data_IF_640986245786
#
_entry.id   IF_640986245786
#
_cell.length_a   1.000
_cell.length_b   1.000
_cell.length_c   1.000
_cell.angle_alpha   90.00
_cell.angle_beta   90.00
_cell.angle_gamma   90.00
#
_symmetry.space_group_name_H-M   'P 1'
#
loop_
_entity.id
_entity.type
_entity.pdbx_description
1 polymer ?
#
# COMPACT_ATOMS: atom_id res chain seq x y z
N UNK A 1 65.72 -19.29 46.48
CA UNK A 1 64.47 -18.43 45.81
C UNK A 1 64.53 -17.87 47.15
N UNK A 2 65.10 -16.55 47.45
CA UNK A 2 64.49 -15.85 49.13
C UNK A 2 63.55 -15.04 48.49
N UNK A 3 62.37 -15.12 49.77
CA UNK A 3 61.81 -13.73 49.74
C UNK A 3 61.05 -14.22 51.65
N UNK A 4 61.95 -13.25 52.05
CA UNK A 4 61.69 -13.53 53.87
C UNK A 4 61.41 -11.76 54.06
N UNK A 5 60.42 -11.36 54.30
CA UNK A 5 60.28 -9.84 54.44
C UNK A 5 58.92 -9.14 54.30
N UNK A 6 58.58 -9.84 56.02
CA UNK A 6 57.23 -9.42 56.59
C UNK A 6 57.61 -8.35 57.51
N UNK A 7 56.97 -7.04 57.31
CA UNK A 7 57.00 -6.13 58.62
C UNK A 7 55.48 -5.10 58.34
N UNK A 8 54.43 -5.37 59.26
CA UNK A 8 53.41 -4.76 60.35
C UNK A 8 52.88 -3.39 59.66
N UNK A 9 51.21 -3.46 60.04
CA UNK A 9 50.69 -2.58 60.38
C UNK A 9 51.34 -1.49 60.74
N UNK A 10 50.96 0.44 60.68
CA UNK A 10 49.44 1.12 61.02
C UNK A 10 49.32 2.15 59.92
N UNK A 11 47.85 2.70 60.12
CA UNK A 11 47.51 3.78 60.52
C UNK A 11 47.33 5.01 59.61
N UNK A 12 45.95 5.65 59.06
CA UNK A 12 45.90 6.72 58.89
C UNK A 12 46.19 7.93 58.80
N UNK A 13 46.46 8.52 57.72
CA UNK A 13 46.14 10.13 57.38
C UNK A 13 45.74 10.86 55.99
N UNK A 14 44.85 11.60 55.99
CA UNK A 14 44.80 12.40 54.91
C UNK A 14 45.85 13.26 54.82
N UNK A 15 45.83 13.72 53.73
CA UNK A 15 46.25 15.17 53.67
C UNK A 15 46.76 15.34 52.25
N UNK A 16 46.10 15.98 51.32
CA UNK A 16 46.15 16.99 50.49
C UNK A 16 48.20 17.02 49.91
N UNK A 17 47.94 17.27 48.15
CA UNK A 17 49.27 17.98 47.66
C UNK A 17 48.97 17.75 46.10
N UNK A 18 48.70 19.23 45.47
CA UNK A 18 49.04 20.12 44.55
C UNK A 18 50.53 20.08 44.74
N UNK A 19 51.39 20.65 43.70
CA UNK A 19 51.34 21.58 42.71
C UNK A 19 51.90 21.24 41.43
N UNK A 20 51.87 22.24 40.51
CA UNK A 20 52.60 23.51 40.30
C UNK A 20 52.32 24.24 38.34
N UNK A 21 51.81 25.25 38.76
CA UNK A 21 51.24 26.49 37.57
C UNK A 21 51.03 26.12 36.00
N UNK A 22 51.11 27.34 35.25
CA UNK A 22 50.49 28.21 35.28
C UNK A 22 49.02 28.67 34.46
N UNK A 23 48.61 29.64 34.97
CA UNK A 23 47.19 30.19 34.29
C UNK A 23 47.95 31.46 33.17
N UNK A 24 47.05 31.44 32.21
CA UNK A 24 46.90 32.66 31.64
C UNK A 24 45.32 32.94 31.24
N UNK A 25 44.76 33.83 31.57
CA UNK A 25 43.58 35.30 31.54
C UNK A 25 42.44 34.44 30.57
N UNK A 26 41.25 34.81 31.19
CA UNK A 26 40.17 34.90 30.70
C UNK A 26 39.77 35.60 29.30
N UNK A 27 39.06 34.56 28.42
CA UNK A 27 38.16 35.44 27.54
C UNK A 27 37.18 34.39 27.41
N UNK A 28 35.84 35.15 27.70
CA UNK A 28 35.24 34.63 27.57
C UNK A 28 34.50 33.84 26.42
N UNK A 29 34.57 32.26 26.32
CA UNK A 29 34.02 31.34 25.17
C UNK A 29 32.50 31.86 24.93
N UNK A 30 32.02 32.56 23.47
CA UNK A 30 30.83 32.27 23.49
C UNK A 30 29.82 31.19 23.71
N UNK A 31 29.62 30.95 24.07
CA UNK A 31 28.70 29.84 24.72
C UNK A 31 28.33 28.95 23.29
N UNK A 32 28.86 27.71 23.51
CA UNK A 32 28.42 26.56 22.43
C UNK A 32 27.36 26.30 21.72
N UNK A 33 26.59 27.37 21.20
CA UNK A 33 25.42 26.97 21.01
C UNK A 33 24.71 25.79 20.66
N UNK A 34 24.05 25.23 21.57
CA UNK A 34 23.82 23.94 21.81
C UNK A 34 22.68 23.89 20.30
N UNK A 35 23.62 23.73 19.62
CA UNK A 35 22.14 23.64 17.84
C UNK A 35 21.63 22.12 18.39
N UNK A 36 20.41 21.78 18.94
CA UNK A 36 19.57 20.77 18.98
C UNK A 36 19.14 21.06 17.51
N UNK A 37 19.89 19.72 16.49
CA UNK A 37 19.36 19.53 15.62
C UNK A 37 17.81 19.09 15.62
N UNK A 38 16.77 19.36 15.65
CA UNK A 38 15.55 19.47 14.92
C UNK A 38 15.92 19.08 13.43
N UNK A 39 16.19 17.61 13.63
CA UNK A 39 15.95 17.39 12.23
C UNK A 39 14.74 17.34 11.61
N UNK A 40 13.96 18.11 11.34
CA UNK A 40 12.80 18.48 10.47
C UNK A 40 12.81 17.16 9.56
N UNK A 41 11.94 16.61 9.82
CA UNK A 41 11.60 15.18 8.82
C UNK A 41 10.97 15.91 6.99
N UNK A 42 11.49 15.92 6.56
CA UNK A 42 11.18 16.10 4.77
C UNK A 42 9.83 15.72 4.74
N UNK A 43 9.17 16.75 4.06
CA UNK A 43 7.32 16.29 3.75
C UNK A 43 7.21 16.86 2.58
N UNK A 44 6.56 16.19 1.58
CA UNK A 44 5.48 16.47 0.24
C UNK A 44 4.07 16.88 0.42
N UNK A 45 3.52 17.50 0.18
CA UNK A 45 1.96 17.37 -0.61
C UNK A 45 1.76 16.73 -1.75
N UNK A 46 0.81 15.84 -1.52
CA UNK A 46 0.36 14.88 -2.66
C UNK A 46 -1.38 15.31 -2.61
N UNK A 47 -1.74 15.13 -3.83
CA UNK A 47 -3.27 15.51 -4.06
C UNK A 47 -3.02 14.03 -5.08
N UNK A 48 -3.97 13.41 -4.83
CA UNK A 48 -3.99 11.79 -5.25
C UNK A 48 -5.74 11.96 -5.92
N UNK A 49 -5.20 11.25 -7.28
CA UNK A 49 -6.50 11.30 -7.95
C UNK A 49 -6.35 9.68 -8.58
N UNK A 50 -7.81 9.54 -9.08
CA UNK A 50 -8.51 7.72 -9.35
C UNK A 50 -8.66 7.86 -10.91
N UNK A 51 -7.99 7.36 -12.09
CA UNK A 51 -8.59 7.72 -12.75
C UNK A 51 -8.66 8.51 -13.59
N UNK A 52 -7.88 10.01 -13.27
CA UNK A 52 -7.90 11.10 -14.07
C UNK A 52 -9.40 12.03 -13.31
N UNK A 53 -10.11 11.54 -12.28
CA UNK A 53 -11.35 11.66 -11.67
C UNK A 53 -10.78 12.37 -10.29
N UNK A 54 -10.73 13.62 -10.04
CA UNK A 54 -10.10 14.75 -9.12
C UNK A 54 -9.55 14.44 -8.03
N UNK A 55 -9.29 15.25 -7.37
CA UNK A 55 -8.28 14.71 -6.21
C UNK A 55 -9.39 14.13 -5.38
N UNK A 56 -9.39 13.01 -5.15
CA UNK A 56 -9.65 12.10 -3.94
C UNK A 56 -9.06 12.20 -2.27
N UNK A 57 -7.88 12.81 -2.61
CA UNK A 57 -7.50 13.28 -1.12
C UNK A 57 -6.14 14.01 -1.15
N UNK A 58 -6.05 14.88 -0.60
CA UNK A 58 -5.00 15.69 -0.47
C UNK A 58 -4.41 15.75 1.03
N UNK A 59 -2.79 15.03 1.01
CA UNK A 59 -2.35 14.93 2.21
C UNK A 59 -0.84 14.85 2.06
N UNK A 60 0.17 15.26 3.40
CA UNK A 60 1.15 15.23 3.61
C UNK A 60 2.21 14.27 3.78
N UNK A 61 2.78 13.63 2.99
CA UNK A 61 3.52 12.56 3.06
C UNK A 61 5.08 12.66 3.59
N UNK A 62 5.76 12.43 4.77
CA UNK A 62 7.11 12.04 4.71
C UNK A 62 7.75 11.64 3.70
N UNK A 63 9.19 12.04 3.56
CA UNK A 63 9.96 11.73 2.68
C UNK A 63 10.86 10.68 3.98
N UNK A 64 10.97 9.06 2.94
CA UNK A 64 11.72 7.92 3.87
C UNK A 64 12.69 8.02 2.68
N UNK A 65 13.91 7.15 2.94
CA UNK A 65 15.04 6.86 2.36
C UNK A 65 16.06 6.84 3.04
N UNK A 66 17.77 6.67 2.66
CA UNK A 66 18.87 7.11 3.89
C UNK A 66 19.13 8.60 3.68
N UNK A 67 18.63 9.12 2.47
CA UNK A 67 18.57 10.54 2.17
C UNK A 67 17.50 11.98 2.87
N UNK A 68 16.79 10.73 3.15
CA UNK A 68 15.06 11.42 3.23
C UNK A 68 13.98 12.12 1.87
N UNK A 69 14.39 11.54 0.77
CA UNK A 69 14.02 11.95 -0.76
C UNK A 69 13.20 11.18 -1.08
N UNK A 70 12.80 9.75 -0.71
CA UNK A 70 12.01 8.72 -1.17
C UNK A 70 10.92 9.01 -0.94
N UNK A 71 9.88 8.65 -1.41
CA UNK A 71 8.27 8.44 -1.10
C UNK A 71 7.96 7.03 -0.58
N UNK A 72 7.18 6.74 -0.19
CA UNK A 72 6.83 5.96 0.58
C UNK A 72 5.41 5.14 -0.24
N UNK A 73 5.37 4.75 -1.13
CA UNK A 73 4.87 4.32 -2.76
C UNK A 73 3.78 3.63 -2.24
N UNK A 74 4.65 1.94 -1.50
CA UNK A 74 3.68 1.14 -1.00
C UNK A 74 2.51 1.25 -0.12
N UNK A 75 2.84 2.22 0.75
CA UNK A 75 2.08 2.69 2.04
C UNK A 75 0.50 3.71 1.26
N UNK A 76 1.02 4.72 0.44
CA UNK A 76 -0.09 5.18 -0.64
C UNK A 76 -0.86 3.93 -1.28
N UNK A 77 -0.24 2.95 -1.89
CA UNK A 77 -1.11 1.69 -2.09
C UNK A 77 -1.64 0.72 -1.58
N UNK A 78 -1.57 0.84 -0.45
CA UNK A 78 -2.14 -0.04 0.58
C UNK A 78 -3.67 0.66 1.28
N UNK A 79 -2.94 1.97 1.62
CA UNK A 79 -4.28 2.80 2.27
C UNK A 79 -5.73 2.97 0.99
N UNK A 80 -4.66 3.35 -0.07
CA UNK A 80 -5.77 3.50 -1.08
C UNK A 80 -6.57 2.60 -2.10
N UNK A 81 -6.06 1.26 -1.49
CA UNK A 81 -6.32 0.36 -2.43
C UNK A 81 -5.86 -0.26 -3.70
N UNK A 82 -4.87 0.67 -4.08
CA UNK A 82 -4.03 0.87 -5.61
C UNK A 82 -3.50 0.21 -5.67
N UNK A 83 -3.47 -0.15 -7.18
CA UNK A 83 -2.30 -1.30 -7.77
C UNK A 83 -0.95 -0.69 -8.16
N UNK A 84 -1.45 0.27 -8.81
CA UNK A 84 -0.22 1.09 -9.30
C UNK A 84 -0.54 2.73 -9.14
N UNK A 85 0.49 3.91 -9.00
CA UNK A 85 0.53 4.68 -9.32
C UNK A 85 1.22 5.89 -10.52
N UNK A 86 0.94 6.61 -10.93
CA UNK A 86 1.37 7.27 -11.67
C UNK A 86 1.52 8.77 -11.55
N UNK A 87 2.24 9.33 -12.32
CA UNK A 87 2.34 10.74 -12.05
C UNK A 87 1.42 11.55 -13.11
N UNK A 88 0.24 12.95 -12.57
CA UNK A 88 -0.47 12.83 -13.19
C UNK A 88 -0.46 14.99 -13.13
N UNK A 89 -0.82 15.51 -14.56
CA UNK A 89 -0.59 16.63 -14.89
C UNK A 89 -2.53 17.13 -14.87
N UNK A 90 -2.98 17.78 -14.10
CA UNK A 90 -4.56 18.24 -14.49
C UNK A 90 -4.54 18.75 -15.87
N UNK A 91 -3.53 19.56 -16.16
CA UNK A 91 -4.28 19.76 -17.82
C UNK A 91 -3.78 18.70 -19.33
N UNK A 92 -2.97 17.86 -18.74
CA UNK A 92 -2.19 16.98 -19.80
C UNK A 92 -2.83 15.04 -19.42
N UNK A 93 -3.38 15.06 -18.04
CA UNK A 93 -3.68 13.73 -17.79
C UNK A 93 -2.75 12.65 -17.46
N UNK A 94 -2.97 11.31 -17.31
CA UNK A 94 -2.06 10.50 -16.96
C UNK A 94 -0.59 10.59 -17.53
N UNK A 95 0.68 10.93 -16.99
CA UNK A 95 2.03 10.59 -16.90
C UNK A 95 2.59 9.15 -17.04
N UNK A 96 3.63 9.14 -16.40
CA UNK A 96 4.42 7.97 -16.50
C UNK A 96 4.46 7.33 -14.92
N UNK A 97 4.47 6.08 -14.79
CA UNK A 97 4.25 5.27 -13.67
C UNK A 97 5.16 6.16 -12.98
N UNK A 98 4.74 6.04 -11.63
CA UNK A 98 6.21 5.97 -10.23
C UNK A 98 6.78 4.64 -9.94
N UNK A 99 7.64 4.35 -10.31
CA UNK A 99 8.38 3.11 -10.32
C UNK A 99 8.56 3.13 -8.75
N UNK A 100 8.71 1.77 -8.25
CA UNK A 100 9.08 1.18 -6.69
C UNK A 100 9.94 0.72 -6.20
N UNK A 101 10.90 0.66 -5.21
CA UNK A 101 11.34 -0.81 -4.87
C UNK A 101 10.38 -2.01 -4.48
N UNK A 102 9.72 -3.05 -5.05
CA UNK A 102 8.96 -4.23 -4.13
C UNK A 102 9.65 -4.44 -3.16
N UNK A 103 11.06 -4.35 -2.40
CA UNK A 103 11.48 -4.93 -0.84
C UNK A 103 10.97 -3.52 0.07
N UNK A 104 11.45 -2.41 -0.26
CA UNK A 104 10.95 -1.47 0.29
C UNK A 104 9.81 -0.70 0.50
N UNK A 105 9.50 -0.46 -0.71
CA UNK A 105 8.25 -0.21 -1.51
C UNK A 105 8.04 1.53 -1.64
N UNK A 106 9.62 2.24 -1.55
CA UNK A 106 9.89 3.38 -1.91
C UNK A 106 10.34 3.84 -3.28
N UNK A 107 9.65 5.05 -3.59
CA UNK A 107 9.93 5.61 -4.58
C UNK A 107 11.41 5.46 -5.28
N UNK A 108 11.66 5.12 -6.56
CA UNK A 108 13.01 5.53 -7.22
C UNK A 108 13.25 6.54 -7.43
N UNK A 109 12.26 7.61 -8.08
CA UNK A 109 12.68 8.65 -7.93
C UNK A 109 12.67 9.56 -6.86
N UNK A 110 13.53 10.88 -6.56
CA UNK A 110 14.09 11.42 -5.23
C UNK A 110 12.65 12.75 -5.54
N UNK A 111 12.90 13.31 -4.49
CA UNK A 111 11.55 14.20 -4.49
C UNK A 111 12.25 14.94 -3.37
N UNK A 112 12.09 16.46 -3.57
CA UNK A 112 12.64 17.74 -2.57
C UNK A 112 11.58 18.33 -1.25
N UNK A 113 12.29 18.74 0.17
CA UNK A 113 11.21 18.88 0.95
C UNK A 113 10.58 20.06 0.22
N UNK A 114 8.91 20.33 1.03
CA UNK A 114 8.20 20.93 0.35
C UNK A 114 7.69 20.60 -0.97
N UNK A 115 7.57 19.97 -1.73
CA UNK A 115 7.23 19.85 -3.20
C UNK A 115 5.95 19.38 -2.90
N UNK A 116 4.95 19.94 -4.00
CA UNK A 116 3.68 19.53 -4.39
C UNK A 116 3.58 18.53 -5.76
N UNK A 117 3.01 17.43 -5.39
CA UNK A 117 3.27 16.43 -6.43
C UNK A 117 1.19 15.77 -6.45
N UNK A 118 1.39 15.59 -8.26
CA UNK A 118 -0.25 14.99 -8.66
C UNK A 118 0.25 13.77 -8.72
N UNK A 119 -0.88 12.69 -8.14
CA UNK A 119 -0.54 11.23 -8.66
C UNK A 119 -2.12 10.91 -9.26
N UNK A 120 -2.10 10.24 -10.34
CA UNK A 120 -2.91 9.17 -10.27
C UNK A 120 -3.09 7.83 -9.78
N UNK A 121 -4.17 7.42 -9.23
CA UNK A 121 -4.21 5.91 -8.87
C UNK A 121 -4.70 4.84 -9.50
N UNK A 122 -4.33 4.00 -9.75
CA UNK A 122 -4.72 2.60 -10.74
C UNK A 122 -6.00 1.90 -9.62
N UNK A 123 -6.71 1.66 -9.17
CA UNK A 123 -7.92 0.69 -8.66
C UNK A 123 -6.92 -0.77 -8.70
N UNK A 124 -6.98 -1.31 -7.34
CA UNK A 124 -6.84 -2.57 -7.36
C UNK A 124 -8.03 -3.39 -7.83
N UNK A 125 -8.03 -4.48 -8.85
CA UNK A 125 -9.00 -4.75 -9.54
C UNK A 125 -9.99 -5.32 -8.50
N UNK A 126 -11.27 -5.22 -8.58
CA UNK A 126 -12.04 -5.66 -7.72
C UNK A 126 -11.82 -7.30 -8.01
N UNK A 127 -12.03 -8.58 -6.81
CA UNK A 127 -12.31 -9.89 -6.65
C UNK A 127 -13.67 -10.17 -7.01
N UNK A 128 -14.37 -9.01 -6.94
CA UNK A 128 -15.98 -9.17 -7.01
C UNK A 128 -16.08 -9.54 -8.01
N UNK A 129 -15.65 -8.63 -9.27
CA UNK A 129 -16.22 -9.04 -10.49
C UNK A 129 -16.15 -10.32 -11.00
N UNK A 130 -14.34 -10.97 -11.16
CA UNK A 130 -14.55 -12.50 -11.17
C UNK A 130 -15.50 -13.41 -10.13
N UNK A 131 -15.30 -13.14 -8.78
CA UNK A 131 -16.68 -14.05 -8.00
C UNK A 131 -18.21 -14.28 -8.40
N UNK A 132 -18.64 -13.24 -8.71
CA UNK A 132 -20.26 -12.78 -9.14
C UNK A 132 -20.18 -13.51 -10.23
N UNK A 133 -19.50 -13.66 -11.29
CA UNK A 133 -19.37 -14.44 -12.51
C UNK A 133 -19.34 -15.64 -12.12
N UNK A 134 -18.49 -16.46 -11.49
CA UNK A 134 -18.50 -17.90 -11.56
C UNK A 134 -19.88 -18.27 -10.28
N UNK A 135 -20.31 -17.20 -9.67
CA UNK A 135 -21.60 -17.45 -9.17
C UNK A 135 -22.75 -17.52 -9.95
N UNK A 136 -22.93 -16.63 -10.47
CA UNK A 136 -24.39 -16.53 -11.43
C UNK A 136 -24.00 -17.62 -12.47
N UNK A 137 -22.58 -18.02 -13.26
CA UNK A 137 -22.42 -19.11 -13.63
C UNK A 137 -22.85 -20.65 -13.11
N UNK A 138 -22.98 -20.72 -11.59
CA UNK A 138 -23.15 -21.82 -10.87
C UNK A 138 -24.74 -21.62 -10.80
N UNK A 139 -25.16 -20.54 -10.56
CA UNK A 139 -26.39 -20.61 -10.59
C UNK A 139 -27.66 -21.06 -11.43
N UNK A 140 -27.15 -20.28 -12.95
CA UNK A 140 -27.59 -20.89 -14.04
C UNK A 140 -27.53 -22.58 -14.31
N UNK A 141 -26.17 -23.04 -14.48
CA UNK A 141 -26.19 -24.54 -14.57
C UNK A 141 -26.51 -25.48 -13.43
N UNK A 142 -26.79 -24.86 -12.56
CA UNK A 142 -28.25 -25.09 -11.43
C UNK A 142 -29.15 -25.50 -11.58
N UNK A 143 -30.41 -24.41 -12.20
CA UNK A 143 -31.13 -24.03 -12.68
C UNK A 143 -31.74 -25.01 -14.06
N UNK A 144 -30.66 -24.84 -14.64
CA UNK A 144 -30.70 -26.12 -16.13
C UNK A 144 -30.14 -27.53 -15.41
N UNK A 145 -29.58 -28.02 -14.52
CA UNK A 145 -30.01 -29.19 -13.91
C UNK A 145 -30.94 -29.45 -13.42
N UNK A 146 -31.92 -28.58 -12.50
CA UNK A 146 -33.38 -28.87 -11.70
C UNK A 146 -34.20 -29.03 -13.00
N UNK A 147 -34.08 -27.93 -13.73
CA UNK A 147 -35.25 -28.34 -15.04
C UNK A 147 -34.92 -29.36 -16.05
N UNK A 148 -34.02 -30.39 -15.71
CA UNK A 148 -33.92 -31.28 -16.78
C UNK A 148 -34.12 -31.89 -15.89
N UNK A 149 -33.77 -32.19 -14.35
CA UNK A 149 -34.28 -33.27 -13.37
C UNK A 149 -35.67 -33.85 -13.49
N UNK A 150 -35.90 -35.06 -13.46
CA UNK A 150 -37.27 -35.37 -13.81
C UNK A 150 -37.95 -35.85 -11.87
N UNK A 151 -37.43 -35.71 -11.33
CA UNK A 151 -37.62 -34.83 -9.84
C UNK A 151 -37.09 -33.75 -9.64
N UNK A 152 -37.70 -32.78 -9.34
CA UNK A 152 -37.01 -31.51 -8.27
C UNK A 152 -36.81 -31.52 -7.13
N UNK A 153 -35.65 -31.51 -6.68
CA UNK A 153 -35.44 -31.47 -5.11
C UNK A 153 -36.24 -30.78 -4.33
N UNK A 154 -36.38 -31.34 -3.11
CA UNK A 154 -37.61 -30.27 -2.49
C UNK A 154 -37.52 -28.95 -2.16
N UNK A 155 -36.63 -28.09 -2.00
CA UNK A 155 -36.03 -26.70 -2.15
C UNK A 155 -36.57 -26.14 -3.55
N UNK A 156 -36.81 -27.05 -4.23
CA UNK A 156 -36.84 -26.34 -5.77
C UNK A 156 -38.32 -26.22 -5.99
N UNK A 157 -39.24 -27.07 -5.51
CA UNK A 157 -40.65 -27.59 -5.26
C UNK A 157 -41.29 -26.30 -4.28
N UNK A 158 -40.57 -25.20 -4.04
CA UNK A 158 -41.02 -24.34 -3.18
C UNK A 158 -41.32 -23.00 -3.90
N UNK A 159 -40.17 -23.14 -5.18
CA UNK A 159 -40.25 -22.07 -5.64
C UNK A 159 -41.43 -22.38 -7.32
N UNK A 160 -41.75 -23.16 -6.99
CA UNK A 160 -43.02 -23.61 -7.99
C UNK A 160 -42.21 -23.68 -9.51
N UNK A 161 -41.15 -23.89 -9.67
CA UNK A 161 -39.94 -24.24 -10.74
C UNK A 161 -40.26 -25.68 -11.45
N UNK A 162 -40.88 -26.58 -11.20
CA UNK A 162 -41.71 -27.67 -11.74
C UNK A 162 -42.72 -27.69 -11.72
N UNK A 163 -43.39 -27.93 -13.50
CA UNK A 163 -44.66 -28.13 -13.32
C UNK A 163 -45.00 -28.06 -14.98
N UNK A 164 -44.06 -26.99 -16.02
CA UNK A 164 -44.69 -27.49 -17.12
C UNK A 164 -43.51 -28.00 -18.10
N UNK A 165 -44.09 -28.94 -19.16
CA UNK A 165 -43.83 -29.91 -20.04
C UNK A 165 -43.01 -28.49 -20.98
N UNK A 166 -41.97 -28.16 -20.76
CA UNK A 166 -40.99 -26.96 -21.37
C UNK A 166 -40.51 -28.02 -22.51
N UNK A 167 -40.84 -27.72 -23.39
CA UNK A 167 -40.27 -28.21 -24.58
C UNK A 167 -38.67 -28.22 -25.12
N UNK A 168 -38.09 -29.02 -25.31
CA UNK A 168 -36.73 -29.52 -25.40
C UNK A 168 -36.14 -28.18 -26.61
N UNK A 169 -37.22 -27.45 -27.52
CA UNK A 169 -36.35 -26.91 -28.17
C UNK A 169 -36.78 -25.41 -27.65
N UNK A 170 -37.09 -25.06 -26.94
CA UNK A 170 -37.11 -24.15 -25.56
C UNK A 170 -35.83 -23.80 -24.87
N UNK A 171 -35.74 -25.50 -24.13
CA UNK A 171 -34.11 -25.52 -23.54
C UNK A 171 -33.06 -24.98 -24.60
N UNK A 172 -33.03 -25.01 -25.77
CA UNK A 172 -32.45 -25.24 -26.85
C UNK A 172 -31.95 -23.53 -26.87
N UNK A 173 -33.41 -23.18 -26.90
CA UNK A 173 -33.02 -21.46 -27.76
C UNK A 173 -32.75 -20.67 -26.65
N UNK A 174 -32.55 -21.07 -25.64
CA UNK A 174 -32.78 -20.38 -24.11
C UNK A 174 -31.18 -20.53 -23.80
N UNK A 175 -30.28 -22.10 -24.24
CA UNK A 175 -28.96 -22.13 -24.12
C UNK A 175 -28.03 -21.45 -25.25
N UNK A 176 -28.72 -21.11 -26.25
CA UNK A 176 -27.79 -20.27 -27.56
C UNK A 176 -28.36 -19.19 -27.71
N UNK A 177 -29.66 -18.57 -26.97
CA UNK A 177 -29.31 -17.12 -26.48
C UNK A 177 -28.21 -16.53 -25.03
N UNK A 178 -28.25 -17.55 -24.25
CA UNK A 178 -27.28 -17.55 -22.79
C UNK A 178 -25.72 -17.48 -23.50
N UNK A 179 -25.29 -18.46 -24.71
CA UNK A 179 -24.22 -18.47 -25.15
C UNK A 179 -24.02 -17.32 -26.14
N UNK A 180 -24.66 -16.77 -26.92
CA UNK A 180 -24.99 -15.43 -27.53
C UNK A 180 -25.07 -14.24 -26.90
N UNK A 181 -25.39 -13.95 -25.31
CA UNK A 181 -25.20 -12.98 -24.66
C UNK A 181 -24.07 -13.18 -23.99
N UNK A 182 -23.68 -14.59 -23.55
CA UNK A 182 -22.29 -14.23 -23.09
C UNK A 182 -20.52 -14.15 -24.05
N UNK A 183 -21.23 -14.40 -25.39
CA UNK A 183 -20.17 -14.23 -26.53
C UNK A 183 -19.97 -12.85 -26.63
N UNK A 184 -21.07 -12.14 -26.43
CA UNK A 184 -21.19 -10.39 -26.69
C UNK A 184 -20.84 -9.79 -25.56
N UNK A 185 -20.81 -10.48 -24.59
CA UNK A 185 -20.30 -9.50 -23.60
C UNK A 185 -18.90 -9.97 -23.17
N UNK A 186 -18.08 -10.84 -23.74
CA UNK A 186 -16.83 -11.02 -23.53
C UNK A 186 -15.80 -10.02 -24.63
N UNK A 187 -16.79 -9.67 -25.61
CA UNK A 187 -16.30 -8.66 -26.30
C UNK A 187 -16.41 -7.03 -25.79
N UNK A 188 -17.22 -6.62 -25.21
CA UNK A 188 -17.01 -5.53 -24.36
C UNK A 188 -16.09 -5.43 -23.53
N UNK A 189 -15.50 -6.57 -22.38
CA UNK A 189 -14.37 -6.44 -21.75
C UNK A 189 -13.40 -7.02 -22.37
N UNK A 190 -13.36 -7.25 -23.44
CA UNK A 190 -12.18 -7.44 -24.34
C UNK A 190 -11.04 -6.40 -24.82
N UNK A 191 -11.60 -5.00 -24.95
CA UNK A 191 -10.96 -4.13 -25.24
C UNK A 191 -11.16 -2.92 -24.26
N UNK A 192 -9.74 -3.16 -23.66
CA UNK A 192 -9.19 -1.54 -22.98
C UNK A 192 -8.05 -1.44 -24.37
N UNK A 193 -7.96 -0.10 -24.32
CA UNK A 193 -6.46 0.68 -24.74
C UNK A 193 -5.63 0.26 -24.18
#
# INVERSE_FOLDING_TARGET
MSIMGEIEEASTGADEMSPLLPNPKTDPIPSTRTKSVKTKVPEIKVHLYKQGKGPIDEFTSSLGGWEQDQLEVRDILDKYGLKSVYAFKPETGRGVPIRFNPRNGRSILTYRDGSEIHIDGEPKDSLIQPITRILVGVAVITILIVMVMKESPEWAKKFNITGGNIPPWVLAAAVILFTRIRKRTKDFFGKRP
#
